data_IF_471382218919
#
_entry.id   IF_471382218919
#
_cell.length_a   1.000
_cell.length_b   1.000
_cell.length_c   1.000
_cell.angle_alpha   90.00
_cell.angle_beta   90.00
_cell.angle_gamma   90.00
#
_symmetry.space_group_name_H-M   'P 1'
#
loop_
_entity.id
_entity.type
_entity.pdbx_description
1 polymer ?
#
# COMPACT_ATOMS: atom_id res chain seq x y z
N UNK A 1 2.88 16.29 11.40
CA UNK A 1 3.65 16.33 12.58
C UNK A 1 5.59 15.34 12.50
N UNK A 2 5.40 14.60 11.34
CA UNK A 2 6.42 13.59 11.07
C UNK A 2 8.19 13.79 11.33
N UNK A 3 7.83 14.73 10.13
CA UNK A 3 9.54 15.28 10.17
C UNK A 3 10.34 15.45 11.39
N UNK A 4 10.06 16.31 12.51
CA UNK A 4 10.48 16.98 13.60
C UNK A 4 11.20 15.53 14.59
N UNK A 5 9.92 14.26 14.35
CA UNK A 5 10.80 13.33 14.82
C UNK A 5 11.99 12.57 14.35
N UNK A 6 11.70 12.54 12.66
CA UNK A 6 12.61 12.00 11.97
C UNK A 6 14.54 12.71 11.85
N UNK A 7 14.40 14.36 12.31
CA UNK A 7 15.28 15.18 12.79
C UNK A 7 16.35 14.99 14.24
N UNK A 8 15.18 14.68 15.40
CA UNK A 8 15.64 14.41 16.43
C UNK A 8 16.05 12.89 16.48
N UNK A 9 16.10 11.90 15.79
CA UNK A 9 16.43 10.88 16.00
C UNK A 9 17.93 10.68 15.44
N UNK A 10 18.00 11.40 14.50
CA UNK A 10 19.51 12.06 13.69
C UNK A 10 20.46 12.60 14.56
N UNK A 11 19.60 13.11 15.92
CA UNK A 11 21.22 14.04 16.27
C UNK A 11 21.23 13.27 17.61
N UNK A 12 19.96 12.42 17.68
CA UNK A 12 20.34 10.90 19.16
C UNK A 12 21.31 10.11 19.02
N UNK A 13 20.85 9.78 17.59
CA UNK A 13 22.30 8.57 16.89
C UNK A 13 23.60 9.57 17.03
N UNK A 14 24.27 10.30 16.29
CA UNK A 14 25.10 11.02 16.18
C UNK A 14 25.69 11.70 17.87
N UNK A 15 24.59 11.75 18.96
CA UNK A 15 25.59 11.48 20.27
C UNK A 15 25.77 10.17 20.95
N UNK A 16 25.06 9.27 20.25
CA UNK A 16 25.34 7.75 21.06
C UNK A 16 26.47 7.41 20.25
N UNK A 17 27.08 7.63 19.06
CA UNK A 17 28.22 7.43 18.63
C UNK A 17 29.72 7.59 19.44
N UNK A 18 28.86 8.26 20.51
CA UNK A 18 30.73 8.36 21.17
C UNK A 18 30.63 7.49 22.33
N UNK A 19 30.25 6.27 22.60
CA UNK A 19 30.49 5.54 23.45
C UNK A 19 32.21 4.76 23.26
N UNK A 20 33.11 5.38 24.43
CA UNK A 20 33.97 4.73 24.53
C UNK A 20 34.36 3.54 24.66
N UNK A 21 34.64 3.13 23.17
CA UNK A 21 35.05 1.35 23.44
C UNK A 21 35.22 0.56 21.71
N UNK A 22 34.46 0.72 21.25
CA UNK A 22 34.70 0.05 19.83
C UNK A 22 33.94 1.17 18.57
N UNK A 23 35.70 1.76 18.01
CA UNK A 23 35.59 2.32 16.49
C UNK A 23 35.14 1.88 15.74
N UNK A 24 33.91 0.60 15.84
CA UNK A 24 33.75 0.55 14.47
C UNK A 24 33.30 1.43 13.57
N UNK A 25 34.59 1.91 12.21
CA UNK A 25 34.44 2.47 11.52
C UNK A 25 33.22 1.96 10.44
N UNK A 26 32.11 2.79 10.18
CA UNK A 26 31.05 2.36 9.17
C UNK A 26 31.60 2.35 7.61
N UNK A 27 32.35 1.78 6.97
CA UNK A 27 33.02 1.81 5.91
C UNK A 27 32.09 2.10 5.01
N UNK A 28 32.22 2.90 4.29
CA UNK A 28 31.49 4.25 3.40
C UNK A 28 30.76 3.50 2.37
N UNK A 29 31.42 2.08 2.24
CA UNK A 29 31.60 1.08 0.93
C UNK A 29 30.61 0.12 0.85
N UNK A 30 29.76 -0.15 2.28
CA UNK A 30 29.05 -1.18 2.68
C UNK A 30 27.64 -0.40 2.39
N UNK A 31 27.68 0.96 3.01
CA UNK A 31 26.35 1.95 2.67
C UNK A 31 26.10 1.83 1.05
N UNK A 32 26.81 1.80 0.14
CA UNK A 32 26.45 1.70 -0.96
C UNK A 32 25.99 0.63 -1.99
N UNK A 33 26.43 -0.26 -1.47
CA UNK A 33 26.06 -1.94 -1.40
C UNK A 33 25.05 -2.21 -1.22
N UNK A 34 23.97 -1.74 0.11
CA UNK A 34 22.92 -2.05 -0.13
C UNK A 34 22.14 -0.90 -0.07
N UNK A 35 22.29 0.01 -0.79
CA UNK A 35 21.58 1.30 -1.66
C UNK A 35 21.77 0.46 -2.58
N UNK A 36 22.74 -0.31 -3.86
CA UNK A 36 22.06 -0.30 -4.90
C UNK A 36 21.57 -2.07 -4.92
N UNK A 37 21.17 -2.89 -3.72
CA UNK A 37 20.20 -3.88 -3.54
C UNK A 37 19.39 -2.94 -3.03
N UNK A 38 19.23 -2.20 -2.40
CA UNK A 38 17.53 -1.54 -2.64
C UNK A 38 17.27 -0.99 -3.66
N UNK A 39 17.54 -0.60 -4.45
CA UNK A 39 17.42 -0.14 -5.82
C UNK A 39 17.24 -1.00 -6.71
N UNK A 40 17.64 -1.83 -6.93
CA UNK A 40 17.39 -3.30 -7.82
C UNK A 40 16.03 -4.04 -7.15
N UNK A 41 15.78 -4.16 -5.73
CA UNK A 41 14.59 -4.95 -5.33
C UNK A 41 13.33 -4.08 -5.74
N UNK A 42 13.70 -2.72 -5.62
CA UNK A 42 12.25 -1.70 -5.72
C UNK A 42 12.29 -1.44 -7.47
N UNK A 43 12.92 -1.85 -8.43
CA UNK A 43 12.90 -1.59 -9.53
C UNK A 43 12.19 -3.19 -10.11
N UNK A 44 12.82 -4.04 -10.33
CA UNK A 44 12.27 -5.39 -10.21
C UNK A 44 10.55 -5.77 -9.82
N UNK A 45 10.33 -5.56 -8.08
CA UNK A 45 9.06 -5.38 -7.56
C UNK A 45 8.17 -4.37 -8.64
N UNK A 46 8.18 -3.47 -9.03
CA UNK A 46 7.73 -2.26 -9.67
C UNK A 46 7.22 -2.91 -11.13
N UNK A 47 8.51 -3.49 -12.10
CA UNK A 47 8.82 -4.01 -13.50
C UNK A 47 7.82 -5.51 -13.51
N UNK A 48 7.58 -5.82 -13.12
CA UNK A 48 6.93 -6.99 -12.82
C UNK A 48 5.20 -6.90 -12.31
N UNK A 49 5.08 -5.86 -11.86
CA UNK A 49 3.92 -5.00 -11.57
C UNK A 49 2.66 -4.60 -12.74
N UNK A 50 3.73 -3.44 -13.49
CA UNK A 50 3.33 -2.53 -14.36
C UNK A 50 2.79 -3.77 -15.83
N UNK A 51 3.18 -4.83 -16.03
CA UNK A 51 3.85 -5.50 -17.03
C UNK A 51 2.34 -6.33 -17.56
N UNK A 52 1.93 -6.81 -16.55
CA UNK A 52 0.89 -7.41 -16.53
C UNK A 52 -0.44 -6.74 -16.19
N UNK A 53 -0.10 -5.62 -15.93
CA UNK A 53 -1.34 -4.17 -16.00
C UNK A 53 -1.78 -3.61 -17.53
N UNK A 54 -0.87 -3.74 -17.76
CA UNK A 54 -1.22 -2.36 -18.89
C UNK A 54 -1.50 -2.89 -20.34
N UNK A 55 -1.84 -4.62 -20.67
CA UNK A 55 -1.92 -5.91 -21.86
C UNK A 55 -3.25 -5.37 -22.47
N UNK A 56 -4.15 -4.70 -20.82
CA UNK A 56 -5.78 -5.00 -21.54
C UNK A 56 -6.69 -3.23 -21.52
N UNK A 57 -6.03 -2.18 -21.17
CA UNK A 57 -7.02 -1.38 -21.25
C UNK A 57 -7.66 -1.21 -22.57
N UNK A 58 -8.54 -2.20 -23.05
CA UNK A 58 -9.49 -2.34 -23.59
C UNK A 58 -10.34 -0.54 -23.82
N UNK A 59 -10.83 -0.26 -24.87
CA UNK A 59 -11.41 0.93 -24.26
C UNK A 59 -13.10 1.02 -23.23
N UNK A 60 -13.64 -0.12 -23.50
CA UNK A 60 -14.65 -0.62 -22.44
C UNK A 60 -14.24 -0.08 -21.07
N UNK A 61 -13.40 -0.55 -20.89
CA UNK A 61 -12.80 -0.29 -19.14
C UNK A 61 -12.86 1.20 -18.67
N UNK A 62 -12.24 2.43 -19.55
CA UNK A 62 -12.53 3.82 -19.37
C UNK A 62 -13.65 4.25 -19.33
N UNK A 63 -14.51 3.36 -20.24
CA UNK A 63 -15.93 3.95 -20.15
C UNK A 63 -16.39 3.61 -19.01
N UNK A 64 -16.52 2.31 -18.56
CA UNK A 64 -17.01 1.85 -17.44
C UNK A 64 -16.39 2.66 -16.14
N UNK A 65 -15.45 2.84 -15.90
CA UNK A 65 -14.84 4.06 -15.06
C UNK A 65 -15.54 4.93 -14.84
N UNK A 66 -15.56 5.42 -15.73
CA UNK A 66 -15.89 6.92 -15.91
C UNK A 66 -17.63 7.20 -15.81
N UNK A 67 -18.09 5.58 -16.00
CA UNK A 67 -20.14 5.94 -15.59
C UNK A 67 -19.47 5.26 -14.13
N UNK A 68 -19.00 4.12 -13.45
CA UNK A 68 -18.73 4.16 -12.20
C UNK A 68 -18.38 5.24 -11.05
N UNK A 69 -17.84 6.22 -11.51
CA UNK A 69 -17.45 7.49 -10.54
C UNK A 69 -18.59 8.40 -10.87
N UNK A 70 -19.25 8.88 -12.25
CA UNK A 70 -20.11 9.50 -12.31
C UNK A 70 -21.42 9.03 -11.59
N UNK A 71 -21.90 8.06 -11.73
CA UNK A 71 -23.37 7.25 -11.20
C UNK A 71 -23.00 7.30 -9.31
N UNK A 72 -21.91 7.08 -8.82
CA UNK A 72 -21.66 6.95 -7.72
C UNK A 72 -21.57 8.72 -6.67
N UNK A 73 -21.51 9.68 -7.50
CA UNK A 73 -20.99 10.94 -7.15
C UNK A 73 -22.83 11.49 -5.84
N UNK A 74 -22.96 12.09 -5.10
CA UNK A 74 -24.06 12.35 -4.45
C UNK A 74 -24.62 13.78 -4.79
N UNK A 75 -23.69 14.48 -5.99
CA UNK A 75 -24.40 15.21 -7.00
C UNK A 75 -25.31 14.85 -7.89
N UNK A 76 -24.53 13.80 -8.70
CA UNK A 76 -25.60 13.13 -9.57
C UNK A 76 -26.85 12.52 -9.24
N UNK A 77 -27.03 11.98 -8.10
CA UNK A 77 -28.26 11.19 -6.90
C UNK A 77 -29.16 12.81 -7.14
N UNK A 78 -28.50 13.76 -6.47
CA UNK A 78 -29.40 15.12 -6.18
C UNK A 78 -30.07 16.34 -7.85
N UNK A 79 -29.02 15.81 -8.61
CA UNK A 79 -29.53 16.11 -10.02
C UNK A 79 -30.68 15.23 -10.59
N UNK A 80 -30.29 13.88 -10.16
CA UNK A 80 -31.20 12.78 -11.28
C UNK A 80 -33.03 13.22 -10.26
N UNK A 81 -32.89 13.24 -8.90
CA UNK A 81 -33.80 13.58 -8.04
C UNK A 81 -34.86 14.72 -8.31
N UNK A 82 -33.59 15.89 -8.70
CA UNK A 82 -34.34 17.29 -9.47
C UNK A 82 -35.00 17.04 -10.71
N UNK A 83 -34.40 16.50 -11.48
CA UNK A 83 -35.11 15.65 -12.92
C UNK A 83 -36.06 14.84 -13.14
N UNK A 84 -36.40 14.18 -12.03
CA UNK A 84 -37.49 13.29 -11.59
C UNK A 84 -38.88 14.13 -11.39
N UNK A 85 -38.30 15.11 -10.25
CA UNK A 85 -39.25 16.00 -9.78
C UNK A 85 -39.97 17.42 -10.59
N UNK A 86 -38.96 17.45 -11.61
CA UNK A 86 -39.37 18.44 -12.70
C UNK A 86 -40.31 18.13 -14.08
N UNK A 87 -39.62 16.48 -13.89
CA UNK A 87 -40.81 15.81 -14.81
C UNK A 87 -41.91 15.75 -14.27
N UNK A 88 -42.22 15.05 -13.10
CA UNK A 88 -43.32 14.92 -12.85
C UNK A 88 -44.46 16.00 -12.58
N UNK A 89 -43.44 17.50 -12.03
CA UNK A 89 -44.45 18.50 -11.80
C UNK A 89 -44.93 18.98 -13.43
N UNK A 90 -44.14 19.07 -14.54
CA UNK A 90 -43.96 19.17 -15.86
C UNK A 90 -45.66 18.30 -16.50
N UNK A 91 -45.47 16.97 -16.36
CA UNK A 91 -46.49 16.18 -16.43
C UNK A 91 -47.34 16.53 -15.94
N UNK A 92 -47.89 16.94 -14.63
CA UNK A 92 -48.90 16.86 -13.75
C UNK A 92 -49.68 18.00 -13.83
N UNK A 93 -48.67 19.40 -13.81
CA UNK A 93 -49.35 20.57 -14.22
C UNK A 93 -49.58 20.81 -15.93
N UNK A 94 -49.42 20.41 -16.79
CA UNK A 94 -49.47 20.23 -18.11
C UNK A 94 -50.35 19.31 -18.36
N UNK A 95 -52.14 19.83 -17.75
CA UNK A 95 -53.03 19.40 -18.38
C UNK A 95 -53.57 19.53 -19.40
N UNK A 96 -53.07 18.78 -20.79
CA UNK A 96 -53.35 19.10 -22.05
C UNK A 96 -54.23 18.23 -22.37
N UNK A 97 -54.50 18.22 -23.45
CA UNK A 97 -55.55 16.87 -24.32
C UNK A 97 -54.67 16.07 -24.52
N UNK A 98 -53.48 16.32 -24.97
CA UNK A 98 -52.41 15.48 -25.70
C UNK A 98 -51.51 15.11 -24.00
N UNK A 99 -52.57 13.93 -22.91
CA UNK A 99 -51.59 13.44 -21.83
C UNK A 99 -50.18 12.94 -22.63
N UNK A 100 -48.90 13.06 -22.42
CA UNK A 100 -47.78 11.97 -22.73
C UNK A 100 -47.75 10.96 -21.72
N UNK A 101 -47.85 11.01 -20.76
CA UNK A 101 -47.90 10.35 -19.60
C UNK A 101 -48.95 10.48 -17.83
N UNK A 102 -50.10 10.02 -18.24
CA UNK A 102 -51.00 9.82 -16.71
C UNK A 102 -50.63 9.10 -15.90
N UNK A 103 -50.86 9.34 -15.05
CA UNK A 103 -51.07 8.84 -13.82
C UNK A 103 -51.27 7.30 -13.80
N UNK A 104 -50.58 6.14 -13.79
CA UNK A 104 -49.30 6.00 -13.07
C UNK A 104 -47.80 6.32 -13.46
N UNK A 105 -47.73 7.34 -14.22
CA UNK A 105 -46.52 7.47 -15.02
C UNK A 105 -45.81 6.08 -15.74
N UNK A 106 -46.36 5.28 -16.70
CA UNK A 106 -46.00 4.34 -17.03
C UNK A 106 -44.58 4.14 -17.91
N UNK A 107 -44.31 5.53 -18.65
CA UNK A 107 -43.26 5.70 -19.17
C UNK A 107 -41.41 5.83 -18.65
N UNK A 108 -42.34 6.61 -17.31
CA UNK A 108 -41.33 7.07 -16.05
C UNK A 108 -40.73 5.38 -15.18
N UNK A 109 -42.08 4.56 -15.32
CA UNK A 109 -41.80 3.46 -14.59
C UNK A 109 -40.97 2.59 -15.30
N UNK A 110 -41.11 2.63 -16.87
CA UNK A 110 -40.51 1.65 -17.68
C UNK A 110 -38.77 2.16 -17.51
N UNK A 111 -38.62 3.41 -17.57
CA UNK A 111 -37.41 3.96 -18.21
C UNK A 111 -36.26 3.74 -16.62
N UNK A 112 -36.86 3.82 -15.66
CA UNK A 112 -36.33 3.46 -13.82
C UNK A 112 -36.33 2.00 -14.22
N UNK A 113 -36.85 1.06 -14.60
CA UNK A 113 -36.65 -0.44 -14.44
C UNK A 113 -35.49 -0.58 -15.21
N UNK A 114 -35.61 -0.24 -16.43
CA UNK A 114 -34.17 -0.52 -17.46
C UNK A 114 -32.81 0.31 -17.05
N UNK A 115 -32.75 1.23 -16.18
CA UNK A 115 -31.92 1.78 -15.18
C UNK A 115 -31.46 1.06 -14.32
N UNK A 116 -32.36 0.88 -13.32
CA UNK A 116 -32.26 -0.12 -12.58
C UNK A 116 -31.15 -1.88 -12.75
N UNK A 117 -32.11 -2.12 -14.19
CA UNK A 117 -31.40 -3.37 -14.47
C UNK A 117 -30.06 -3.31 -14.87
N UNK A 118 -29.74 -2.47 -15.57
CA UNK A 118 -28.12 -2.01 -15.75
C UNK A 118 -27.33 -1.45 -14.85
N UNK A 119 -27.89 -1.15 -13.28
CA UNK A 119 -27.16 -0.51 -12.33
C UNK A 119 -26.36 -1.97 -11.68
N UNK A 120 -26.87 -2.91 -11.46
CA UNK A 120 -26.44 -4.14 -10.57
C UNK A 120 -25.43 -4.79 -11.64
N UNK A 121 -25.02 -5.16 -12.49
CA UNK A 121 -24.44 -5.20 -13.68
C UNK A 121 -23.23 -4.52 -13.29
N UNK A 122 -23.42 -3.43 -13.64
CA UNK A 122 -21.80 -1.82 -13.51
C UNK A 122 -21.46 -2.10 -12.21
N UNK A 123 -22.40 -2.04 -11.23
CA UNK A 123 -21.92 -2.26 -9.85
C UNK A 123 -20.99 -3.05 -9.66
N UNK A 124 -21.43 -4.51 -10.09
CA UNK A 124 -20.60 -6.07 -9.93
C UNK A 124 -19.33 -5.71 -10.54
N UNK A 125 -18.93 -5.29 -12.12
CA UNK A 125 -18.68 -5.00 -12.99
C UNK A 125 -17.04 -4.07 -11.99
N UNK A 126 -17.28 -3.17 -11.09
CA UNK A 126 -16.98 -1.76 -10.84
C UNK A 126 -15.94 -3.09 -9.64
N UNK A 127 -16.91 -3.38 -9.09
CA UNK A 127 -16.13 -4.22 -7.81
C UNK A 127 -15.45 -5.36 -8.30
N UNK A 128 -15.50 -6.50 -9.31
CA UNK A 128 -15.06 -7.57 -9.51
C UNK A 128 -13.64 -6.30 -9.85
N UNK A 129 -13.48 -5.62 -10.26
CA UNK A 129 -11.99 -5.05 -10.44
C UNK A 129 -11.31 -4.87 -9.22
N UNK A 130 -12.10 -4.01 -8.56
CA UNK A 130 -11.52 -3.47 -7.06
C UNK A 130 -11.26 -4.79 -6.33
N UNK A 131 -11.64 -5.43 -5.71
CA UNK A 131 -11.39 -7.32 -5.66
C UNK A 131 -10.01 -7.60 -6.07
N UNK A 132 -10.06 -7.52 -7.62
CA UNK A 132 -8.80 -7.83 -8.25
C UNK A 132 -7.78 -6.99 -8.04
N UNK A 133 -8.00 -5.78 -7.53
CA UNK A 133 -6.64 -5.16 -7.14
C UNK A 133 -6.44 -5.14 -5.86
N UNK A 134 -7.13 -5.01 -5.03
CA UNK A 134 -6.93 -5.19 -3.78
C UNK A 134 -6.20 -6.99 -3.50
N UNK A 135 -6.41 -7.83 -4.56
CA UNK A 135 -5.94 -9.31 -4.15
C UNK A 135 -4.54 -9.04 -4.83
N UNK A 136 -4.33 -8.07 -5.50
CA UNK A 136 -2.88 -8.23 -6.07
C UNK A 136 -2.14 -7.52 -5.34
N UNK A 137 -2.60 -6.37 -4.61
CA UNK A 137 -1.88 -5.57 -3.44
C UNK A 137 -1.77 -6.29 -2.18
N UNK A 138 -2.82 -7.33 -2.05
CA UNK A 138 -2.34 -8.43 -0.28
C UNK A 138 -1.16 -9.44 -1.02
N UNK A 139 -1.69 -9.82 -1.95
CA UNK A 139 0.24 -11.30 -2.62
C UNK A 139 1.14 -9.98 -1.96
N UNK A 140 0.94 -8.82 -2.84
CA UNK A 140 2.16 -8.15 -2.61
C UNK A 140 2.96 -7.51 -0.74
N UNK A 141 2.04 -7.15 -0.62
CA UNK A 141 2.03 -7.04 0.99
C UNK A 141 2.61 -8.41 1.85
N UNK A 142 1.83 -9.56 1.38
CA UNK A 142 2.59 -11.02 1.57
C UNK A 142 3.90 -10.90 1.40
N UNK A 143 4.11 -10.86 -0.04
CA UNK A 143 5.32 -10.97 0.16
C UNK A 143 6.64 -10.25 0.20
N UNK A 144 6.49 -9.39 0.49
CA UNK A 144 7.27 -7.83 1.42
C UNK A 144 7.70 -8.32 2.87
N UNK A 145 6.43 -8.77 3.40
CA UNK A 145 6.28 -9.57 4.62
C UNK A 145 6.90 -10.83 5.14
N UNK A 146 6.95 -11.71 4.08
CA UNK A 146 7.65 -12.69 4.46
C UNK A 146 9.45 -12.64 4.01
N UNK A 147 9.85 -11.54 2.95
CA UNK A 147 10.93 -10.96 2.63
C UNK A 147 11.52 -10.45 4.17
N UNK A 148 10.77 -9.82 4.66
CA UNK A 148 11.18 -8.89 5.89
C UNK A 148 11.45 -9.86 7.44
N UNK A 149 10.62 -10.98 6.86
CA UNK A 149 10.74 -11.93 7.99
C UNK A 149 12.08 -12.83 8.06
N UNK A 150 12.42 -13.03 6.75
CA UNK A 150 13.50 -14.11 6.24
C UNK A 150 14.71 -12.84 6.57
N UNK A 151 14.71 -11.92 6.62
CA UNK A 151 16.11 -11.20 6.85
C UNK A 151 16.03 -10.62 8.00
N UNK A 152 15.09 -10.72 8.94
CA UNK A 152 15.10 -10.46 10.67
C UNK A 152 15.45 -12.30 10.99
N UNK A 153 15.60 -13.24 10.48
CA UNK A 153 15.75 -14.56 10.66
C UNK A 153 17.64 -14.29 10.09
N UNK A 154 17.47 -13.98 9.56
CA UNK A 154 19.24 -13.73 9.25
C UNK A 154 20.12 -13.06 9.60
N UNK A 155 19.77 -12.09 10.05
CA UNK A 155 20.38 -11.22 11.52
C UNK A 155 20.40 -11.74 12.51
N UNK A 156 19.54 -12.35 12.71
CA UNK A 156 18.90 -13.14 13.98
C UNK A 156 20.90 -13.98 14.61
N UNK A 157 20.53 -14.82 13.08
CA UNK A 157 21.82 -15.75 12.79
C UNK A 157 22.44 -14.98 13.07
N UNK A 158 23.17 -13.98 11.89
CA UNK A 158 24.09 -13.44 12.41
C UNK A 158 24.91 -13.07 14.17
N UNK A 159 23.56 -12.42 14.80
CA UNK A 159 23.61 -11.48 15.93
C UNK A 159 23.94 -12.72 16.87
N UNK A 160 23.51 -14.37 16.64
CA UNK A 160 23.63 -15.33 17.56
C UNK A 160 25.86 -15.63 17.31
N UNK A 161 26.11 -15.91 15.99
CA UNK A 161 27.30 -15.66 15.89
C UNK A 161 28.45 -14.99 16.17
N UNK A 162 27.84 -13.83 16.50
CA UNK A 162 28.48 -12.59 17.12
C UNK A 162 28.75 -12.64 18.44
N UNK A 163 27.66 -13.02 19.13
CA UNK A 163 27.65 -13.33 20.19
C UNK A 163 28.74 -14.60 21.08
N UNK A 164 28.42 -15.57 20.04
CA UNK A 164 29.48 -16.83 20.98
C UNK A 164 31.12 -16.12 20.27
N UNK A 165 31.28 -15.52 19.32
CA UNK A 165 32.35 -15.07 18.91
C UNK A 165 32.96 -14.17 20.11
N UNK A 166 32.42 -13.06 20.30
CA UNK A 166 32.28 -12.65 21.48
C UNK A 166 32.98 -13.34 22.91
N UNK A 167 31.89 -14.16 23.20
CA UNK A 167 31.91 -14.84 24.41
C UNK A 167 33.47 -15.65 24.11
N UNK A 168 33.48 -16.28 23.06
CA UNK A 168 35.22 -16.94 22.79
C UNK A 168 36.25 -15.87 23.20
N UNK A 169 36.33 -14.72 22.94
CA UNK A 169 37.27 -13.87 22.71
C UNK A 169 37.39 -12.89 24.39
N UNK A 170 36.39 -13.40 24.71
CA UNK A 170 36.59 -13.01 26.33
C UNK A 170 36.80 -14.50 27.35
N UNK A 171 36.58 -15.24 26.91
CA UNK A 171 37.74 -16.59 27.65
C UNK A 171 39.37 -16.45 27.22
N UNK A 172 39.45 -16.25 25.93
CA UNK A 172 41.01 -15.77 25.93
C UNK A 172 41.39 -14.70 26.90
N UNK A 173 40.01 -13.97 26.90
CA UNK A 173 41.51 -12.65 27.67
C UNK A 173 41.43 -12.75 29.09
N UNK A 174 40.47 -13.88 29.92
CA UNK A 174 40.29 -14.44 30.95
C UNK A 174 41.40 -15.22 31.37
N UNK A 175 41.84 -15.50 30.53
CA UNK A 175 42.80 -16.66 30.64
C UNK A 175 43.87 -16.21 30.37
N UNK A 176 44.47 -15.27 29.57
CA UNK A 176 45.93 -14.02 29.15
C UNK A 176 45.86 -13.43 30.31
N UNK A 177 44.49 -12.57 31.21
CA UNK A 177 44.75 -12.32 32.00
C UNK A 177 45.08 -12.94 33.75
N UNK A 178 44.55 -14.55 33.57
CA UNK A 178 45.34 -15.33 34.90
C UNK A 178 46.45 -16.04 34.62
N UNK A 179 47.24 -16.16 33.47
CA UNK A 179 48.46 -16.25 33.32
C UNK A 179 49.24 -15.19 33.57
N UNK A 180 49.19 -13.98 33.00
CA UNK A 180 50.02 -12.91 33.52
C UNK A 180 49.86 -12.61 34.40
N UNK A 181 49.27 -13.30 35.80
CA UNK A 181 49.06 -12.66 37.42
C UNK A 181 50.23 -13.82 38.08
N UNK A 182 50.32 -15.33 37.21
CA UNK A 182 51.11 -16.18 37.76
C UNK A 182 52.35 -15.44 37.75
N UNK A 183 52.67 -15.59 35.61
CA UNK A 183 54.23 -14.72 35.89
C UNK A 183 54.81 -13.64 36.36
N UNK A 184 54.09 -12.87 37.43
CA UNK A 184 54.34 -11.45 38.07
C UNK A 184 54.72 -12.27 39.87
N UNK A 185 54.58 -13.49 40.42
CA UNK A 185 54.03 -14.14 41.36
C UNK A 185 55.11 -14.92 41.49
N UNK A 186 56.45 -15.12 40.56
CA UNK A 186 57.54 -15.99 40.67
C UNK A 186 58.56 -15.00 40.54
#
# INVERSE_FOLDING_TARGET
MSKKAYFQWKKDFADASNIQGFDIELNHESTKRIDRLVDHYEKSILSHLDEEYIRKTSWSDRIADRIAFFGGSWRFIICFAIFLAVWIAWNTLTATPFHFDNAPFILLNLCLSFVAAFQAPVIMMSQNRQASRDKHESIIDFAINYKAEQEIDDMQSHLHRIENELLEVKKLLLELSQNNNKDVLE
#
